data_IF_617095407817
#
_entry.id   IF_617095407817
#
_cell.length_a   1.000
_cell.length_b   1.000
_cell.length_c   1.000
_cell.angle_alpha   90.00
_cell.angle_beta   90.00
_cell.angle_gamma   90.00
#
_symmetry.space_group_name_H-M   'P 1'
#
loop_
_entity.id
_entity.type
_entity.pdbx_description
1 polymer ?
#
# COMPACT_ATOMS: atom_id res chain seq x y z
N UNK A 1 4.49 -12.09 -11.55
CA UNK A 1 4.11 -10.93 -11.74
C UNK A 1 4.07 -10.50 -13.08
N UNK A 2 2.60 -9.96 -13.73
CA UNK A 2 2.63 -9.94 -15.38
C UNK A 2 3.32 -8.49 -15.99
N UNK A 3 4.07 -8.54 -16.75
CA UNK A 3 4.85 -7.72 -17.54
C UNK A 3 3.54 -6.87 -18.01
N UNK A 4 4.01 -5.14 -17.58
CA UNK A 4 2.94 -4.37 -18.11
C UNK A 4 2.21 -4.10 -19.37
N UNK A 5 3.37 -5.09 -20.53
CA UNK A 5 2.96 -5.08 -21.89
C UNK A 5 1.69 -6.08 -21.82
N UNK A 6 2.04 -7.32 -21.14
CA UNK A 6 1.31 -8.27 -21.43
C UNK A 6 0.08 -8.29 -20.50
N UNK A 7 -0.44 -7.16 -19.71
CA UNK A 7 -1.78 -7.08 -19.43
C UNK A 7 -2.54 -5.88 -20.57
N UNK A 8 -1.27 -5.02 -20.73
CA UNK A 8 -2.00 -4.08 -22.04
C UNK A 8 -3.14 -4.68 -22.90
N UNK A 9 -1.84 -5.84 -23.68
CA UNK A 9 -2.26 -6.82 -24.81
C UNK A 9 -3.56 -7.44 -24.43
N UNK A 10 -3.76 -7.89 -23.33
CA UNK A 10 -5.18 -8.58 -22.58
C UNK A 10 -6.50 -8.06 -22.32
N UNK A 11 -6.07 -6.67 -22.14
CA UNK A 11 -6.85 -5.35 -22.03
C UNK A 11 -7.73 -5.46 -23.54
N UNK A 12 -6.60 -4.97 -24.33
CA UNK A 12 -7.28 -4.82 -25.79
C UNK A 12 -7.80 -6.21 -26.18
N UNK A 13 -7.24 -7.36 -26.40
CA UNK A 13 -8.26 -8.51 -26.83
C UNK A 13 -9.65 -8.83 -26.14
N UNK A 14 -9.88 -7.99 -24.69
CA UNK A 14 -11.39 -8.33 -24.17
C UNK A 14 -12.08 -6.76 -24.61
N UNK A 15 -11.53 -6.09 -25.22
CA UNK A 15 -12.28 -4.71 -25.22
C UNK A 15 -11.22 -3.86 -26.33
N UNK A 16 -12.00 -4.43 -27.71
CA UNK A 16 -11.29 -3.65 -29.19
C UNK A 16 -11.59 -2.59 -29.11
N UNK A 17 -10.75 -1.98 -29.45
CA UNK A 17 -10.95 0.11 -29.51
C UNK A 17 -11.15 1.10 -28.78
N UNK A 18 -10.98 0.45 -27.55
CA UNK A 18 -10.95 1.59 -26.30
C UNK A 18 -9.35 1.93 -26.43
N UNK A 19 -8.81 3.53 -25.93
CA UNK A 19 -8.17 3.73 -25.65
C UNK A 19 -7.71 3.35 -24.28
N UNK A 20 -6.29 2.91 -24.89
CA UNK A 20 -5.64 2.77 -23.37
C UNK A 20 -5.11 3.52 -22.56
N UNK A 21 -4.27 4.58 -23.38
CA UNK A 21 -3.57 5.86 -22.82
C UNK A 21 -3.73 6.14 -21.14
N UNK A 22 -4.64 5.64 -20.48
CA UNK A 22 -4.22 5.63 -19.01
C UNK A 22 -3.50 4.51 -18.39
N UNK A 23 -3.94 3.32 -19.13
CA UNK A 23 -3.39 2.32 -18.57
C UNK A 23 -1.78 2.55 -18.88
N UNK A 24 -0.93 2.84 -19.61
CA UNK A 24 0.19 3.46 -19.90
C UNK A 24 0.84 4.14 -18.83
N UNK A 25 -0.02 4.90 -17.95
CA UNK A 25 0.31 5.83 -16.53
C UNK A 25 0.49 4.46 -15.15
N UNK A 26 0.07 3.19 -15.40
CA UNK A 26 -0.07 2.11 -14.54
C UNK A 26 0.97 1.96 -14.05
N UNK A 27 1.53 1.89 -12.79
CA UNK A 27 2.29 1.87 -12.45
C UNK A 27 2.23 -0.15 -11.98
N UNK A 28 3.82 -0.99 -12.22
CA UNK A 28 3.41 -2.64 -11.54
C UNK A 28 2.38 -3.08 -10.67
N UNK A 29 2.18 -2.18 -9.46
CA UNK A 29 1.21 -2.19 -8.26
C UNK A 29 -0.58 -2.45 -9.47
N UNK A 30 -0.65 -1.53 -9.70
CA UNK A 30 -1.92 -1.13 -9.78
C UNK A 30 -2.38 -1.41 -10.93
N UNK A 31 -0.97 -2.37 -12.36
CA UNK A 31 -0.93 -3.51 -13.24
C UNK A 31 -2.10 -4.56 -12.52
N UNK A 32 -1.28 -5.22 -11.54
CA UNK A 32 -1.72 -6.38 -10.85
C UNK A 32 -2.96 -6.30 -9.83
N UNK A 33 -3.59 -4.82 -9.83
CA UNK A 33 -4.63 -4.59 -9.17
C UNK A 33 -6.03 -4.57 -10.22
N UNK A 34 -5.29 -4.15 -11.24
CA UNK A 34 -6.14 -4.14 -12.54
C UNK A 34 -6.20 -5.62 -13.13
N UNK A 35 -5.24 -6.16 -13.02
CA UNK A 35 -5.16 -7.56 -13.60
C UNK A 35 -6.72 -8.63 -12.61
N UNK A 36 -6.46 -8.13 -10.79
CA UNK A 36 -7.32 -9.10 -10.19
C UNK A 36 -8.94 -8.14 -10.17
N UNK A 37 -9.11 -7.04 -11.34
CA UNK A 37 -10.85 -6.91 -11.49
C UNK A 37 -10.86 -7.47 -12.42
N UNK A 38 -10.23 -7.70 -13.61
CA UNK A 38 -10.38 -8.32 -14.48
C UNK A 38 -10.66 -10.50 -14.19
N UNK A 39 -9.82 -10.88 -13.61
CA UNK A 39 -10.08 -11.87 -13.66
C UNK A 39 -11.25 -12.41 -12.37
N UNK A 40 -11.68 -13.55 -12.61
CA UNK A 40 -11.99 -13.58 -11.52
C UNK A 40 -11.87 -14.29 -10.19
N UNK A 41 -12.52 -13.99 -9.00
CA UNK A 41 -11.71 -14.27 -7.62
C UNK A 41 -12.00 -16.05 -7.61
N UNK A 42 -10.87 -16.42 -7.51
CA UNK A 42 -10.38 -18.15 -7.47
C UNK A 42 -11.69 -18.78 -6.61
N UNK A 43 -12.39 -18.22 -5.91
CA UNK A 43 -12.89 -18.82 -4.58
C UNK A 43 -14.24 -18.25 -4.20
N UNK A 44 -14.89 -17.32 -5.37
CA UNK A 44 -16.36 -16.83 -5.18
C UNK A 44 -17.59 -16.94 -6.16
N UNK A 45 -18.50 -17.12 -6.55
CA UNK A 45 -19.17 -17.34 -8.05
C UNK A 45 -19.31 -15.30 -8.05
N UNK A 46 -18.24 -15.00 -8.00
CA UNK A 46 -18.29 -13.43 -8.11
C UNK A 46 -17.59 -12.77 -9.49
N UNK A 47 -18.58 -12.19 -10.28
CA UNK A 47 -18.32 -11.61 -11.43
C UNK A 47 -17.08 -10.72 -11.15
N UNK A 48 -16.24 -10.92 -11.72
CA UNK A 48 -15.17 -10.06 -11.83
C UNK A 48 -15.42 -8.42 -11.65
N UNK A 49 -14.78 -7.70 -11.27
CA UNK A 49 -15.35 -6.44 -11.07
C UNK A 49 -15.67 -5.50 -12.36
N UNK A 50 -14.89 -5.90 -13.33
CA UNK A 50 -14.91 -5.28 -14.99
C UNK A 50 -16.36 -5.51 -15.16
N UNK A 51 -17.54 -6.81 -14.56
CA UNK A 51 -18.75 -6.23 -14.70
C UNK A 51 -19.36 -5.50 -14.82
N UNK A 52 -18.86 -4.90 -13.80
CA UNK A 52 -19.90 -3.11 -12.94
C UNK A 52 -19.66 -2.31 -14.37
N UNK A 53 -18.89 -2.59 -15.16
CA UNK A 53 -18.31 -1.40 -16.26
C UNK A 53 -19.91 -0.82 -16.55
N UNK A 54 -20.19 -0.30 -16.41
CA UNK A 54 -21.27 0.54 -17.40
C UNK A 54 -21.41 1.94 -18.02
N UNK A 55 -20.12 1.80 -19.12
CA UNK A 55 -19.68 2.68 -19.36
C UNK A 55 -20.03 4.13 -19.73
N UNK A 56 -19.88 4.57 -18.59
CA UNK A 56 -20.56 5.82 -18.27
C UNK A 56 -18.99 6.61 -18.04
N UNK A 57 -17.66 6.43 -18.47
CA UNK A 57 -16.66 6.90 -18.49
C UNK A 57 -15.91 5.80 -19.62
N UNK A 58 -14.57 6.75 -20.13
CA UNK A 58 -13.70 5.57 -21.07
C UNK A 58 -13.40 4.77 -20.32
N UNK A 59 -12.80 3.48 -20.99
CA UNK A 59 -12.59 2.29 -20.16
C UNK A 59 -11.05 1.96 -19.51
N UNK A 60 -9.97 2.67 -19.94
CA UNK A 60 -8.96 2.71 -19.27
C UNK A 60 -9.11 3.85 -18.07
N UNK A 61 -9.84 5.04 -17.87
CA UNK A 61 -10.32 5.94 -16.82
C UNK A 61 -10.55 5.27 -15.96
N UNK A 62 -11.57 4.00 -16.26
CA UNK A 62 -12.73 3.39 -15.33
C UNK A 62 -11.50 2.37 -14.55
N UNK A 63 -10.66 2.01 -15.48
CA UNK A 63 -10.08 0.79 -15.03
C UNK A 63 -8.90 1.11 -13.93
N UNK A 64 -8.26 2.55 -14.37
CA UNK A 64 -7.27 3.68 -13.70
C UNK A 64 -7.67 3.47 -12.38
N UNK A 65 -8.86 4.01 -12.13
CA UNK A 65 -9.98 4.77 -11.24
C UNK A 65 -9.79 3.21 -10.35
N UNK A 66 -10.60 2.83 -11.23
CA UNK A 66 -10.73 1.05 -10.28
C UNK A 66 -10.14 0.36 -9.46
N UNK A 67 -8.68 -0.20 -10.46
CA UNK A 67 -7.16 -0.34 -9.94
C UNK A 67 -6.08 0.26 -8.65
N UNK A 68 -6.62 1.70 -8.70
CA UNK A 68 -6.34 2.70 -7.60
C UNK A 68 -7.07 2.46 -6.79
N UNK A 69 -8.51 2.49 -6.52
CA UNK A 69 -9.28 2.27 -5.46
C UNK A 69 -9.01 1.07 -4.65
N UNK A 70 -8.81 -0.32 -5.47
CA UNK A 70 -8.66 -1.42 -5.11
C UNK A 70 -7.01 -1.27 -4.26
N UNK A 71 -6.30 -0.29 -5.28
CA UNK A 71 -4.86 -0.46 -4.36
C UNK A 71 -5.07 -0.11 -3.03
N UNK A 72 -6.07 0.98 -2.78
CA UNK A 72 -5.74 1.66 -1.53
C UNK A 72 -6.61 0.86 -0.57
N UNK A 73 -7.57 -0.44 -0.91
CA UNK A 73 -8.28 -0.77 -0.36
C UNK A 73 -7.91 -2.20 0.07
N UNK A 74 -6.87 -3.14 -0.93
CA UNK A 74 -6.42 -3.83 -1.01
C UNK A 74 -4.90 -4.32 0.36
N UNK A 75 -4.58 -2.75 0.88
CA UNK A 75 -3.42 -3.30 1.92
C UNK A 75 -4.24 -3.25 3.01
N UNK A 76 -4.53 -3.83 3.75
CA UNK A 76 -5.04 -4.69 5.34
C UNK A 76 -3.93 -3.37 6.17
N UNK A 77 -4.62 -2.84 7.21
CA UNK A 77 -3.82 -2.23 8.11
C UNK A 77 -2.93 -3.24 8.72
N UNK A 78 -3.20 -4.36 8.93
CA UNK A 78 -1.92 -5.63 9.32
C UNK A 78 -0.81 -5.45 8.65
N UNK A 79 -1.66 -5.40 7.26
CA UNK A 79 0.19 -6.25 5.79
C UNK A 79 1.33 -5.05 5.84
N UNK A 80 0.23 -3.84 6.28
CA UNK A 80 2.04 -2.50 6.35
C UNK A 80 2.39 -1.78 7.82
N UNK A 81 0.85 -2.48 8.89
CA UNK A 81 2.23 -2.89 10.34
C UNK A 81 2.88 -3.75 10.39
N UNK A 82 2.90 -4.99 9.91
CA UNK A 82 3.89 -6.31 9.87
C UNK A 82 5.12 -5.87 8.92
N UNK A 83 4.81 -5.21 7.97
CA UNK A 83 5.91 -4.67 7.68
C UNK A 83 7.10 -3.82 7.85
N UNK A 84 6.52 -2.73 8.51
CA UNK A 84 7.08 -1.75 9.59
C UNK A 84 7.52 -2.14 10.62
N UNK A 85 7.10 -3.08 11.14
CA UNK A 85 7.30 -3.95 12.17
C UNK A 85 8.95 -4.44 12.17
N UNK A 86 8.68 -5.83 10.85
CA UNK A 86 9.87 -6.28 10.31
C UNK A 86 10.95 -5.65 9.90
N UNK A 87 10.63 -4.40 9.33
CA UNK A 87 12.01 -3.80 8.65
C UNK A 87 12.64 -2.63 9.92
N UNK A 88 12.03 -2.52 11.18
CA UNK A 88 12.42 -1.59 12.26
C UNK A 88 13.23 -2.61 13.05
N UNK A 89 12.43 -4.07 13.34
CA UNK A 89 13.26 -5.08 14.30
C UNK A 89 14.17 -5.77 13.63
N UNK A 90 14.11 -5.79 11.93
CA UNK A 90 15.08 -6.54 11.22
C UNK A 90 16.64 -5.85 11.31
N UNK A 91 16.77 -4.59 11.66
CA UNK A 91 18.13 -3.79 12.09
C UNK A 91 18.55 -4.30 13.23
N UNK A 92 17.94 -4.71 14.24
CA UNK A 92 18.32 -5.43 15.60
C UNK A 92 19.28 -6.24 15.50
N UNK A 93 20.14 -6.27 15.68
CA UNK A 93 21.66 -7.81 15.38
C UNK A 93 20.53 -8.40 16.38
N UNK A 94 20.87 -9.97 16.53
CA UNK A 94 20.13 -11.03 17.14
C UNK A 94 20.42 -12.36 17.47
N UNK A 95 21.78 -12.86 16.68
CA UNK A 95 22.04 -14.07 17.05
C UNK A 95 22.47 -14.99 17.86
N UNK A 96 22.76 -13.86 18.56
CA UNK A 96 23.38 -15.18 20.57
C UNK A 96 22.74 -14.36 21.02
N UNK A 97 21.74 -14.62 21.53
CA UNK A 97 21.38 -14.17 22.77
C UNK A 97 20.41 -15.28 23.78
N UNK A 98 20.90 -15.43 24.90
CA UNK A 98 20.21 -16.57 25.95
C UNK A 98 18.25 -16.66 25.76
N UNK A 99 17.59 -17.63 26.57
CA UNK A 99 16.24 -17.88 26.20
C UNK A 99 15.42 -16.57 27.08
N UNK A 100 16.01 -16.03 28.15
CA UNK A 100 15.38 -14.76 29.10
C UNK A 100 15.42 -13.37 27.83
N UNK A 101 16.69 -13.32 27.05
CA UNK A 101 16.76 -12.36 26.46
C UNK A 101 15.47 -12.65 25.13
N UNK A 102 15.67 -13.71 24.77
CA UNK A 102 14.18 -13.85 23.78
C UNK A 102 13.59 -13.54 24.47
N UNK A 103 13.06 -14.13 25.12
CA UNK A 103 11.38 -13.49 25.69
C UNK A 103 11.41 -12.03 25.62
N UNK A 104 12.78 -11.11 26.52
CA UNK A 104 12.50 -9.92 26.58
C UNK A 104 12.16 -9.31 25.29
N UNK A 105 12.92 -9.90 24.56
CA UNK A 105 12.94 -9.61 23.22
C UNK A 105 11.21 -9.70 22.27
N UNK A 106 10.48 -10.42 22.38
CA UNK A 106 9.25 -11.22 22.08
C UNK A 106 8.36 -10.05 22.49
N UNK A 107 8.11 -9.65 24.04
CA UNK A 107 7.50 -8.27 24.30
C UNK A 107 7.86 -7.15 24.04
N UNK A 108 8.67 -6.99 23.52
CA UNK A 108 9.64 -5.48 23.32
C UNK A 108 9.08 -5.80 21.92
N UNK A 109 8.61 -6.38 20.98
CA UNK A 109 8.19 -6.88 19.27
C UNK A 109 6.79 -6.58 19.58
N UNK A 110 5.94 -7.00 20.38
CA UNK A 110 4.64 -6.95 20.63
C UNK A 110 4.51 -5.39 21.34
N UNK A 111 5.23 -4.83 22.06
CA UNK A 111 4.96 -3.47 22.37
C UNK A 111 5.11 -2.80 20.95
N UNK A 112 6.12 -2.65 19.81
CA UNK A 112 6.64 -2.01 19.36
C UNK A 112 5.22 -2.36 17.95
N UNK A 113 5.21 -3.55 17.38
CA UNK A 113 3.95 -3.74 16.93
C UNK A 113 2.86 -2.72 17.45
N UNK A 114 2.30 -2.58 18.65
CA UNK A 114 1.01 -2.61 18.77
C UNK A 114 1.38 -0.73 18.59
N UNK A 115 2.72 -0.47 19.31
CA UNK A 115 2.30 1.33 19.15
C UNK A 115 2.51 1.70 17.68
N UNK A 116 3.01 0.64 16.58
CA UNK A 116 2.87 1.40 15.00
C UNK A 116 1.27 1.20 14.58
N UNK A 117 0.58 -0.31 15.09
CA UNK A 117 -0.68 0.24 14.89
C UNK A 117 -1.46 0.86 15.26
N UNK A 118 -1.40 1.16 16.50
CA UNK A 118 -1.91 2.35 16.92
C UNK A 118 -1.76 3.86 16.01
N UNK A 119 -0.66 4.19 16.25
CA UNK A 119 0.00 5.32 15.37
C UNK A 119 -0.69 5.48 13.89
N UNK A 120 -0.42 4.07 13.39
CA UNK A 120 -0.94 3.93 12.46
C UNK A 120 -2.54 4.23 11.80
N UNK A 121 -3.32 3.75 13.01
CA UNK A 121 -4.73 3.84 13.43
C UNK A 121 -5.52 5.26 12.93
N UNK A 122 -4.26 5.49 14.35
CA UNK A 122 -4.62 7.59 14.42
C UNK A 122 -4.05 8.48 13.44
N UNK A 123 -3.33 7.78 12.18
CA UNK A 123 -3.56 8.70 11.03
C UNK A 123 -4.56 9.08 10.41
N UNK A 124 -4.68 9.87 9.38
CA UNK A 124 -5.96 10.39 8.31
C UNK A 124 -5.97 9.72 7.31
N UNK A 125 -6.87 9.28 6.57
CA UNK A 125 -6.58 7.99 5.42
C UNK A 125 -5.82 8.73 4.59
N UNK A 126 -5.66 10.08 4.04
CA UNK A 126 -4.88 10.55 3.27
C UNK A 126 -3.09 10.09 3.60
N UNK A 127 -2.86 10.02 4.77
CA UNK A 127 -1.22 9.88 5.25
C UNK A 127 -1.53 8.26 5.23
N UNK A 128 -2.33 7.75 5.73
CA UNK A 128 -2.36 5.77 5.39
C UNK A 128 -2.29 5.44 3.92
N UNK A 129 -2.93 6.02 3.32
CA UNK A 129 -3.24 5.67 1.89
C UNK A 129 -1.09 6.21 0.97
N UNK A 130 -0.73 7.25 1.17
CA UNK A 130 0.51 7.50 0.61
C UNK A 130 1.74 6.67 1.54
N UNK A 131 1.30 6.09 2.54
CA UNK A 131 1.74 5.43 3.71
C UNK A 131 2.60 3.81 2.95
N UNK A 132 0.88 3.52 2.67
CA UNK A 132 0.79 1.98 2.38
C UNK A 132 1.81 1.95 1.24
N UNK A 133 1.34 2.81 -0.06
CA UNK A 133 2.01 2.85 -1.18
C UNK A 133 3.32 3.07 -1.54
N UNK A 134 4.00 3.98 -0.17
CA UNK A 134 5.31 3.80 -0.69
C UNK A 134 5.77 2.80 0.35
N UNK A 135 5.80 1.96 1.48
CA UNK A 135 6.24 1.10 2.25
C UNK A 135 5.84 -0.16 1.46
N UNK A 136 4.82 -0.78 1.30
CA UNK A 136 4.12 -2.20 0.55
C UNK A 136 4.88 -2.12 -1.20
N UNK A 137 4.30 -0.91 -2.08
CA UNK A 137 4.84 -0.82 -3.22
C UNK A 137 5.97 -0.59 -3.46
N UNK A 138 6.43 0.30 -2.65
CA UNK A 138 7.63 0.94 -2.66
C UNK A 138 8.00 1.74 -3.42
N UNK A 139 6.81 2.69 -3.65
CA UNK A 139 6.66 3.39 -4.62
C UNK A 139 6.98 4.79 -3.84
N UNK A 140 7.96 5.53 -5.14
CA UNK A 140 8.64 6.78 -4.86
C UNK A 140 7.72 8.24 -5.07
N UNK A 141 8.00 9.33 -4.88
CA UNK A 141 7.14 10.71 -5.00
C UNK A 141 6.35 10.60 -6.45
N UNK A 142 7.34 10.30 -7.90
CA UNK A 142 6.78 10.38 -8.89
C UNK A 142 5.79 9.65 -9.00
N UNK A 143 5.78 8.41 -8.44
CA UNK A 143 4.95 7.28 -8.67
C UNK A 143 3.36 7.43 -8.27
N UNK A 144 3.63 8.39 -6.64
CA UNK A 144 2.75 8.70 -6.03
C UNK A 144 2.33 9.76 -6.48
N UNK A 145 2.96 10.96 -7.15
CA UNK A 145 2.58 12.13 -7.91
C UNK A 145 1.24 11.81 -8.54
N UNK A 146 1.95 11.02 -9.94
CA UNK A 146 0.75 10.24 -11.17
C UNK A 146 -0.05 9.56 -10.27
N UNK A 147 -0.30 8.90 -9.53
CA UNK A 147 -1.48 8.20 -8.57
C UNK A 147 -2.42 9.02 -8.03
N UNK A 148 -1.91 9.91 -7.41
CA UNK A 148 -2.50 11.17 -6.73
C UNK A 148 -2.80 12.58 -7.80
N UNK A 149 -2.63 12.13 -8.60
CA UNK A 149 -2.76 13.22 -9.70
C UNK A 149 -2.70 14.93 -9.32
N UNK A 150 -1.16 14.61 -8.49
CA UNK A 150 -0.23 16.35 -7.49
C UNK A 150 0.68 16.27 -8.28
N UNK A 151 1.26 17.26 -8.25
CA UNK A 151 2.92 17.98 -8.56
C UNK A 151 3.77 16.56 -7.81
N UNK A 152 4.76 16.59 -8.74
CA UNK A 152 6.41 15.73 -7.49
C UNK A 152 6.64 16.39 -6.63
N UNK A 153 6.86 17.41 -6.48
CA UNK A 153 6.87 17.99 -5.19
C UNK A 153 6.32 17.79 -3.91
N UNK A 154 4.83 17.97 -4.70
CA UNK A 154 3.41 17.67 -3.68
C UNK A 154 4.00 16.25 -3.12
N UNK A 155 3.86 15.19 -3.49
CA UNK A 155 3.38 14.08 -3.27
C UNK A 155 4.79 13.94 -2.68
N UNK A 156 5.90 14.27 -3.02
CA UNK A 156 7.44 14.25 -2.01
C UNK A 156 7.15 14.88 -0.70
N UNK A 157 6.36 15.83 -0.47
CA UNK A 157 5.99 16.82 0.50
C UNK A 157 4.82 16.36 1.34
N UNK A 158 3.89 15.64 0.92
CA UNK A 158 2.74 14.48 1.60
C UNK A 158 3.63 13.28 2.03
N UNK A 159 4.61 12.75 0.92
CA UNK A 159 5.01 11.61 2.22
C UNK A 159 6.26 11.59 3.29
N UNK A 160 7.24 12.64 3.12
CA UNK A 160 7.61 13.20 4.16
C UNK A 160 7.23 13.39 5.55
N UNK A 161 5.73 14.16 5.20
CA UNK A 161 5.13 14.81 5.80
C UNK A 161 4.74 13.30 6.96
N UNK A 162 3.90 12.18 5.74
CA UNK A 162 2.86 11.36 6.52
C UNK A 162 4.24 10.32 7.14
N UNK A 163 5.43 10.08 6.83
CA UNK A 163 6.05 9.34 7.79
C UNK A 163 7.22 10.12 9.11
N UNK A 164 6.90 11.47 8.99
CA UNK A 164 7.39 12.20 10.14
C UNK A 164 6.20 11.89 11.44
N UNK A 165 4.88 12.12 10.92
CA UNK A 165 3.75 12.28 11.70
C UNK A 165 3.45 10.33 11.93
N UNK A 166 3.72 10.07 11.72
CA UNK A 166 4.02 8.56 12.06
C UNK A 166 5.16 8.27 12.87
N UNK A 167 6.23 8.47 12.42
CA UNK A 167 7.30 8.88 13.79
C UNK A 167 6.95 9.53 15.08
N UNK A 168 6.22 9.88 15.09
CA UNK A 168 6.21 10.50 16.27
C UNK A 168 5.12 10.78 16.92
N UNK A 169 3.68 9.67 16.24
CA UNK A 169 3.16 9.37 16.83
C UNK A 169 3.78 7.98 17.62
N UNK A 170 4.61 6.61 16.81
CA UNK A 170 4.91 5.83 17.40
C UNK A 170 6.32 5.99 18.36
N UNK A 171 7.08 6.85 18.46
CA UNK A 171 7.71 7.40 19.90
C UNK A 171 6.57 8.40 20.94
N UNK A 172 5.22 8.58 20.63
CA UNK A 172 4.61 9.08 22.03
C UNK A 172 4.17 7.30 22.55
N UNK A 173 3.47 6.61 21.25
CA UNK A 173 2.95 5.58 21.87
C UNK A 173 3.63 4.72 22.65
N UNK A 174 4.76 4.76 22.16
CA UNK A 174 5.90 4.13 22.83
C UNK A 174 6.85 4.64 24.69
N UNK A 175 6.52 6.08 24.24
CA UNK A 175 7.19 6.75 25.19
C UNK A 175 5.91 6.19 26.57
N UNK A 176 4.48 6.81 25.95
CA UNK A 176 3.52 6.04 27.26
C UNK A 176 3.45 5.18 27.74
N UNK A 177 4.56 3.92 27.16
CA UNK A 177 4.27 2.57 27.61
C UNK A 177 5.23 2.17 28.42
N UNK A 178 6.42 3.23 27.80
CA UNK A 178 8.02 2.81 28.96
C UNK A 178 7.89 3.67 29.93
N UNK A 179 7.15 4.65 30.29
CA UNK A 179 7.16 5.57 31.08
C UNK A 179 8.24 6.47 30.90
N UNK A 180 8.58 6.70 30.14
CA UNK A 180 9.71 8.19 29.70
C UNK A 180 8.62 8.82 29.03
N UNK A 181 8.53 9.92 29.90
CA UNK A 181 8.09 11.50 29.11
C UNK A 181 9.34 12.55 28.29
#
# INVERSE_FOLDING_TARGET
MLEPAAFTSHVEDLFPGQSLDALDRIHAADLWLAQRLLMPAAQANTLPRIGRYAGQAPLDAWLYTSARRLALTSFRRRDVVDLITRELLGKIPGESLGPEQQLARAESRATIKLAIDRAFAAATLAERNVLRLSLIERLGPDELAAIFGVHRATAARQLAQAKQALRERVERELGAKLGVA
#
